data_IF_511034146974
#
_entry.id   IF_511034146974
#
_cell.length_a   1.000
_cell.length_b   1.000
_cell.length_c   1.000
_cell.angle_alpha   90.00
_cell.angle_beta   90.00
_cell.angle_gamma   90.00
#
_symmetry.space_group_name_H-M   'P 1'
#
loop_
_entity.id
_entity.type
_entity.pdbx_description
1 polymer ?
#
# COMPACT_ATOMS: atom_id res chain seq x y z
N UNK A 1 -14.53 -48.98 -45.01
CA UNK A 1 -13.09 -49.57 -44.46
C UNK A 1 -11.94 -48.53 -45.00
N UNK A 2 -11.81 -47.68 -43.83
CA UNK A 2 -10.59 -47.36 -43.91
C UNK A 2 -10.20 -46.61 -42.47
N UNK A 3 -8.81 -47.31 -42.45
CA UNK A 3 -8.45 -47.26 -41.16
C UNK A 3 -7.40 -45.84 -41.20
N UNK A 4 -7.55 -45.42 -39.77
CA UNK A 4 -7.33 -44.20 -39.15
C UNK A 4 -5.75 -44.76 -38.59
N UNK A 5 -4.59 -43.92 -39.16
CA UNK A 5 -3.31 -44.37 -38.78
C UNK A 5 -2.56 -43.39 -37.69
N UNK A 6 -2.81 -43.97 -36.10
CA UNK A 6 -2.50 -43.29 -35.41
C UNK A 6 -0.95 -43.29 -35.38
N UNK A 7 -0.38 -41.89 -36.35
CA UNK A 7 0.90 -41.85 -35.54
C UNK A 7 1.38 -41.62 -34.33
N UNK A 8 2.60 -42.58 -34.30
CA UNK A 8 3.38 -43.11 -32.92
C UNK A 8 4.02 -41.45 -32.72
N UNK A 9 3.81 -40.95 -31.34
CA UNK A 9 4.62 -39.81 -31.16
C UNK A 9 5.92 -40.70 -31.24
N UNK A 10 7.45 -40.24 -31.13
CA UNK A 10 8.55 -40.81 -31.25
C UNK A 10 8.94 -40.49 -29.33
N UNK A 11 9.32 -41.36 -28.70
CA UNK A 11 9.33 -41.27 -27.44
C UNK A 11 10.02 -40.28 -26.66
N UNK A 12 10.90 -39.93 -27.65
CA UNK A 12 11.76 -39.28 -27.01
C UNK A 12 11.19 -37.27 -27.53
N UNK A 13 10.40 -37.30 -27.58
CA UNK A 13 9.50 -36.09 -27.81
C UNK A 13 8.71 -35.67 -26.41
N UNK A 14 8.17 -36.89 -25.57
CA UNK A 14 7.51 -37.27 -24.71
C UNK A 14 8.34 -37.06 -23.28
N UNK A 15 9.60 -37.34 -23.32
CA UNK A 15 10.42 -36.78 -22.21
C UNK A 15 11.00 -35.35 -22.47
N UNK A 16 10.86 -34.95 -23.29
CA UNK A 16 10.84 -33.41 -23.34
C UNK A 16 9.97 -32.81 -22.91
N UNK A 17 8.88 -33.43 -23.14
CA UNK A 17 7.89 -32.96 -22.49
C UNK A 17 7.40 -32.98 -20.70
N UNK A 18 8.14 -34.16 -20.79
CA UNK A 18 7.88 -34.41 -18.82
C UNK A 18 8.67 -33.79 -18.75
N UNK A 19 10.32 -33.42 -18.92
CA UNK A 19 11.37 -32.86 -17.93
C UNK A 19 11.01 -31.01 -17.98
N UNK A 20 10.36 -30.82 -19.41
CA UNK A 20 9.83 -29.20 -19.14
C UNK A 20 8.51 -29.27 -17.86
N UNK A 21 7.75 -30.21 -17.55
CA UNK A 21 6.73 -30.57 -16.37
C UNK A 21 7.17 -30.37 -14.91
N UNK A 22 8.53 -31.00 -14.99
CA UNK A 22 9.26 -30.82 -13.99
C UNK A 22 10.02 -29.60 -13.16
N UNK A 23 10.42 -28.69 -13.55
CA UNK A 23 10.44 -27.07 -13.03
C UNK A 23 9.18 -26.70 -13.23
N UNK A 24 8.12 -26.96 -12.43
CA UNK A 24 7.07 -26.12 -11.81
C UNK A 24 8.34 -25.86 -10.87
N UNK A 25 8.62 -24.20 -10.78
CA UNK A 25 9.31 -23.76 -9.34
C UNK A 25 8.38 -24.25 -8.39
N UNK A 26 8.03 -24.99 -7.25
CA UNK A 26 7.47 -25.64 -6.15
C UNK A 26 7.63 -23.75 -5.51
N UNK A 27 6.36 -22.98 -5.98
CA UNK A 27 6.33 -21.19 -5.34
C UNK A 27 5.86 -22.22 -3.30
N UNK A 28 7.01 -22.10 -3.04
CA UNK A 28 6.76 -22.19 -1.45
C UNK A 28 6.33 -20.72 -1.16
N UNK A 29 5.20 -21.08 -0.43
CA UNK A 29 4.32 -19.60 0.18
C UNK A 29 5.58 -19.01 0.52
N UNK A 30 5.90 -17.59 0.77
CA UNK A 30 7.28 -16.53 1.56
C UNK A 30 6.51 -16.59 2.87
N UNK A 31 5.03 -16.55 2.90
CA UNK A 31 4.64 -16.85 4.61
C UNK A 31 4.62 -18.80 4.84
N UNK A 32 5.05 -18.92 6.34
CA UNK A 32 4.76 -20.01 6.76
C UNK A 32 4.07 -20.22 7.84
N UNK A 33 2.81 -20.66 8.00
CA UNK A 33 2.08 -20.87 9.30
C UNK A 33 2.84 -21.45 10.40
N UNK A 34 2.43 -20.62 11.59
CA UNK A 34 3.62 -21.28 12.72
C UNK A 34 2.52 -20.98 13.99
N UNK A 35 1.01 -20.21 13.57
CA UNK A 35 0.62 -20.70 15.03
C UNK A 35 0.05 -21.80 15.14
N UNK A 36 0.37 -22.17 16.66
CA UNK A 36 -0.36 -23.33 17.16
C UNK A 36 -1.60 -23.40 17.77
N UNK A 37 -2.32 -23.72 17.06
CA UNK A 37 -4.17 -23.83 16.95
C UNK A 37 -4.58 -24.64 18.43
N UNK A 38 -3.49 -25.29 18.99
CA UNK A 38 -3.79 -26.00 20.54
C UNK A 38 -2.61 -25.09 21.51
N UNK A 39 -2.12 -24.33 21.01
CA UNK A 39 -1.04 -23.71 21.70
C UNK A 39 -2.05 -22.22 23.19
N UNK A 40 -1.27 -21.69 23.56
CA UNK A 40 -0.65 -20.91 24.59
C UNK A 40 -2.43 -19.74 24.17
N UNK A 41 -3.71 -19.90 24.58
CA UNK A 41 -4.44 -18.52 24.34
C UNK A 41 -5.28 -17.67 25.46
N UNK A 42 -5.42 -16.51 25.09
CA UNK A 42 -5.95 -15.26 26.31
C UNK A 42 -6.96 -14.60 24.78
N UNK A 43 -7.83 -14.14 26.09
CA UNK A 43 -8.93 -13.86 25.26
C UNK A 43 -8.93 -12.04 26.36
N UNK A 44 -8.54 -11.26 25.51
CA UNK A 44 -8.29 -9.98 25.69
C UNK A 44 -9.34 -8.91 26.62
N UNK A 45 -10.29 -9.33 26.79
CA UNK A 45 -11.88 -8.74 27.71
C UNK A 45 -11.43 -9.67 28.79
N UNK A 46 -11.54 -10.91 28.91
CA UNK A 46 -11.26 -11.80 30.07
C UNK A 46 -10.04 -11.91 31.15
N UNK A 47 -8.53 -11.74 29.90
CA UNK A 47 -7.71 -12.39 31.02
C UNK A 47 -6.78 -10.96 31.20
N UNK A 48 -7.04 -9.69 30.47
CA UNK A 48 -6.53 -8.70 30.26
C UNK A 48 -7.55 -7.44 30.48
N UNK A 49 -8.83 -7.66 30.87
CA UNK A 49 -9.27 -6.66 31.12
C UNK A 49 -10.26 -5.43 30.09
N UNK A 50 -9.48 -5.71 28.48
CA UNK A 50 -9.89 -4.87 28.01
C UNK A 50 -11.19 -4.54 27.49
N UNK A 51 -11.86 -3.36 28.09
CA UNK A 51 -13.16 -3.15 27.80
C UNK A 51 -13.86 -2.59 26.45
N UNK A 52 -15.13 -2.76 25.95
CA UNK A 52 -15.72 -2.34 24.63
C UNK A 52 -16.58 -1.13 25.50
N UNK A 53 -15.93 -0.34 25.55
CA UNK A 53 -16.51 1.46 25.77
C UNK A 53 -16.86 1.91 25.09
N UNK A 54 -17.05 2.09 23.70
CA UNK A 54 -17.14 2.21 22.45
C UNK A 54 -15.94 3.59 21.90
N UNK A 55 -14.52 2.91 22.81
CA UNK A 55 -13.13 3.54 22.02
C UNK A 55 -13.61 5.16 22.74
N UNK A 56 -14.03 4.96 24.42
CA UNK A 56 -13.75 6.30 25.06
C UNK A 56 -12.58 6.23 25.79
N UNK A 57 -11.93 5.29 26.00
CA UNK A 57 -10.43 5.11 26.95
C UNK A 57 -9.56 4.41 26.25
N UNK A 58 -8.22 4.96 26.06
CA UNK A 58 -6.92 4.89 26.01
C UNK A 58 -6.66 2.82 26.54
N UNK A 59 -6.57 2.07 25.82
CA UNK A 59 -6.29 0.60 26.25
C UNK A 59 -5.17 0.20 25.75
N UNK A 60 -4.26 1.26 25.31
CA UNK A 60 -2.86 0.54 24.72
C UNK A 60 -1.92 0.09 25.88
N UNK A 61 -1.70 0.13 26.73
CA UNK A 61 -1.27 -0.48 27.70
C UNK A 61 -1.48 -1.66 28.12
N UNK A 62 -3.25 -2.05 28.12
CA UNK A 62 -3.45 -3.21 28.65
C UNK A 62 -3.55 -4.29 26.96
N UNK A 63 -3.32 -3.85 26.24
CA UNK A 63 -3.09 -4.49 24.66
C UNK A 63 -1.67 -4.85 24.65
N UNK A 64 -0.94 -4.34 25.20
CA UNK A 64 1.07 -4.11 25.39
C UNK A 64 1.12 -5.71 26.30
N UNK A 65 0.41 -4.93 27.37
CA UNK A 65 1.00 -6.17 28.40
C UNK A 65 0.31 -7.35 27.83
N UNK A 66 -1.00 -7.55 27.48
CA UNK A 66 -0.99 -9.19 26.94
C UNK A 66 -0.08 -9.42 25.71
N UNK A 67 0.39 -8.96 24.89
CA UNK A 67 1.33 -9.40 23.80
C UNK A 67 2.54 -9.31 24.74
N UNK A 68 2.97 -9.12 25.41
CA UNK A 68 4.57 -9.06 26.41
C UNK A 68 4.25 -10.36 27.25
N UNK A 69 2.75 -10.82 27.83
CA UNK A 69 2.82 -11.69 28.92
C UNK A 69 2.56 -13.38 28.12
N UNK A 70 1.76 -13.39 26.70
CA UNK A 70 2.08 -14.37 26.23
C UNK A 70 3.29 -14.61 25.38
N UNK A 71 4.06 -13.20 24.73
CA UNK A 71 5.63 -13.43 24.42
C UNK A 71 6.31 -14.13 25.30
N UNK A 72 6.39 -14.15 26.31
CA UNK A 72 7.31 -14.25 27.80
C UNK A 72 6.58 -15.60 28.01
N UNK A 73 5.59 -16.35 27.58
CA UNK A 73 5.17 -17.97 27.48
C UNK A 73 5.91 -18.42 26.71
N UNK A 74 6.97 -18.03 24.94
CA UNK A 74 6.73 -18.67 24.40
C UNK A 74 5.97 -18.49 22.91
N UNK A 75 4.90 -16.96 23.15
CA UNK A 75 3.82 -16.85 21.80
C UNK A 75 2.48 -17.58 22.18
N UNK A 76 1.95 -17.78 21.09
CA UNK A 76 0.15 -17.82 21.92
C UNK A 76 -0.89 -16.70 20.81
N UNK A 77 -1.96 -17.29 21.03
CA UNK A 77 -3.14 -16.51 21.11
C UNK A 77 -3.43 -15.98 21.12
N UNK A 78 -3.50 -14.10 21.03
CA UNK A 78 -4.19 -13.18 21.52
C UNK A 78 -5.80 -13.10 20.72
N UNK A 79 -6.73 -13.00 21.72
CA UNK A 79 -8.42 -13.15 21.11
C UNK A 79 -8.55 -11.71 21.32
N UNK A 80 -9.28 -10.82 20.40
CA UNK A 80 -9.77 -9.46 20.83
C UNK A 80 -11.34 -9.78 20.17
N UNK A 81 -12.22 -10.14 21.42
CA UNK A 81 -13.55 -10.05 20.99
C UNK A 81 -13.98 -9.29 20.14
N UNK A 82 -15.21 -9.41 20.01
CA UNK A 82 -16.20 -8.29 19.37
C UNK A 82 -16.42 -7.39 20.08
N UNK A 83 -16.32 -5.92 19.86
CA UNK A 83 -16.43 -4.45 20.51
C UNK A 83 -15.88 -3.23 19.55
N UNK A 84 -16.05 -2.12 20.24
CA UNK A 84 -15.12 -0.79 19.68
C UNK A 84 -14.29 -0.64 20.66
N UNK A 85 -12.96 -0.62 20.53
CA UNK A 85 -11.66 -0.08 21.33
C UNK A 85 -11.37 1.06 20.82
N UNK A 86 -10.28 1.31 21.88
CA UNK A 86 -9.47 2.71 21.46
C UNK A 86 -7.77 1.90 22.48
N UNK A 87 -6.90 2.08 21.29
CA UNK A 87 -5.47 1.88 21.96
C UNK A 87 -4.38 2.45 20.40
N UNK A 88 -3.42 2.80 20.57
CA UNK A 88 -2.18 3.26 19.19
C UNK A 88 -1.00 2.77 20.04
N UNK A 89 0.27 2.77 18.89
CA UNK A 89 1.03 2.37 19.47
C UNK A 89 1.62 0.78 19.99
N UNK A 90 1.12 -0.15 19.58
CA UNK A 90 1.25 -1.11 19.73
C UNK A 90 2.38 -2.13 19.22
N UNK A 91 3.29 -2.52 19.67
CA UNK A 91 4.38 -3.08 19.18
C UNK A 91 4.47 -4.64 19.50
N UNK A 92 4.00 -5.04 17.82
CA UNK A 92 4.11 -6.73 18.55
C UNK A 92 5.41 -7.38 18.66
N UNK A 93 5.15 -8.84 19.10
CA UNK A 93 6.65 -9.28 19.16
C UNK A 93 6.42 -10.92 18.46
N UNK A 94 7.29 -11.87 19.07
CA UNK A 94 7.73 -12.63 17.99
C UNK A 94 6.75 -14.07 18.73
N UNK A 95 6.61 -14.47 17.95
CA UNK A 95 5.07 -15.80 18.13
C UNK A 95 3.74 -15.56 18.64
N UNK A 96 3.98 -14.13 18.64
CA UNK A 96 2.27 -13.19 19.30
C UNK A 96 1.01 -13.14 17.81
N UNK A 97 0.22 -13.93 17.97
CA UNK A 97 -0.52 -14.26 16.83
C UNK A 97 -2.07 -13.39 17.17
N UNK A 98 -1.99 -12.06 16.86
CA UNK A 98 -3.67 -11.13 17.11
C UNK A 98 -4.37 -11.71 16.22
N UNK A 99 -5.67 -12.43 16.37
CA UNK A 99 -6.96 -12.56 16.20
C UNK A 99 -7.81 -11.67 16.84
N UNK A 100 -8.31 -11.18 15.64
CA UNK A 100 -9.73 -9.86 15.85
C UNK A 100 -10.92 -10.56 15.22
N UNK A 101 -11.80 -10.53 16.19
CA UNK A 101 -13.33 -10.82 15.92
C UNK A 101 -14.19 -9.80 14.50
N UNK A 102 -14.49 -10.55 13.94
CA UNK A 102 -15.57 -9.84 12.50
C UNK A 102 -16.04 -8.52 13.21
N UNK A 103 -16.42 -7.71 12.79
CA UNK A 103 -16.49 -6.09 13.28
C UNK A 103 -16.10 -5.90 14.09
N UNK A 104 -15.25 -6.08 14.95
CA UNK A 104 -14.57 -5.74 15.70
C UNK A 104 -14.21 -4.05 15.27
N UNK A 105 -14.12 -2.64 16.11
CA UNK A 105 -13.42 -1.00 15.72
C UNK A 105 -12.80 -0.77 16.48
N UNK A 106 -11.62 -0.99 15.98
CA UNK A 106 -10.76 -0.02 16.38
C UNK A 106 -9.97 1.74 15.96
N UNK A 107 -11.07 1.99 17.17
CA UNK A 107 -10.47 3.71 16.89
C UNK A 107 -9.12 4.29 17.20
N UNK A 108 -8.30 4.61 16.82
CA UNK A 108 -6.74 4.92 17.16
C UNK A 108 -6.55 5.87 18.21
N UNK A 109 -6.23 5.60 19.84
CA UNK A 109 -6.04 6.97 20.19
C UNK A 109 -5.29 7.53 19.73
N UNK A 110 -5.53 9.22 19.52
CA UNK A 110 -4.88 9.99 18.76
C UNK A 110 -4.74 11.69 19.39
N UNK A 111 -4.03 11.46 19.95
CA UNK A 111 -4.10 12.54 20.69
C UNK A 111 -3.63 14.25 19.31
N UNK A 112 -4.63 15.45 19.44
CA UNK A 112 -4.17 16.21 18.92
C UNK A 112 -3.01 16.70 18.30
N UNK A 113 -2.91 16.83 16.96
CA UNK A 113 -0.98 17.48 16.58
C UNK A 113 0.22 16.46 16.43
N UNK A 114 -0.34 15.44 16.68
CA UNK A 114 0.71 13.87 16.80
C UNK A 114 0.51 13.14 15.55
N UNK A 115 1.76 12.20 15.13
CA UNK A 115 2.17 11.15 14.69
C UNK A 115 1.78 10.04 15.09
N UNK A 116 1.20 8.92 14.95
CA UNK A 116 0.75 7.74 15.23
C UNK A 116 0.45 6.88 14.30
N UNK A 117 1.03 5.68 15.12
CA UNK A 117 0.85 4.32 14.48
C UNK A 117 0.42 3.18 15.32
N UNK A 118 -0.63 2.59 14.71
CA UNK A 118 -1.68 2.08 15.73
C UNK A 118 -1.15 0.55 15.80
N UNK A 119 -0.33 -0.19 15.03
CA UNK A 119 0.55 -1.39 14.92
C UNK A 119 1.80 -0.97 14.23
N UNK A 120 3.06 -1.88 15.12
CA UNK A 120 4.37 -1.93 14.62
C UNK A 120 5.06 -3.14 14.85
N UNK A 121 5.49 -3.53 13.73
CA UNK A 121 6.63 -4.56 13.60
C UNK A 121 7.60 -3.84 12.83
N UNK A 122 8.19 -3.92 14.20
CA UNK A 122 9.39 -3.25 14.46
C UNK A 122 10.39 -3.58 15.13
N UNK A 123 10.95 -4.71 15.54
CA UNK A 123 11.78 -5.29 16.87
C UNK A 123 12.99 -4.04 16.80
N UNK A 124 12.94 -4.19 18.33
CA UNK A 124 14.00 -2.73 18.87
C UNK A 124 15.08 -3.13 18.49
N UNK A 125 15.78 -3.84 19.15
CA UNK A 125 17.15 -4.55 19.65
C UNK A 125 17.38 -5.85 17.96
N UNK A 126 16.06 -6.80 18.31
CA UNK A 126 16.42 -7.95 17.47
C UNK A 126 15.23 -8.04 16.57
N UNK A 127 14.95 -8.73 15.79
CA UNK A 127 14.11 -8.84 14.53
C UNK A 127 12.99 -9.58 15.35
N UNK A 128 11.37 -9.01 15.08
CA UNK A 128 10.36 -9.93 15.37
C UNK A 128 10.16 -10.92 14.01
N UNK A 129 10.00 -12.49 14.85
CA UNK A 129 9.53 -13.37 13.65
C UNK A 129 8.18 -13.78 14.05
N UNK A 130 7.57 -14.72 12.96
CA UNK A 130 6.61 -15.52 13.41
C UNK A 130 4.92 -14.57 13.83
N UNK A 131 4.66 -14.07 13.54
CA UNK A 131 3.63 -12.83 14.13
C UNK A 131 2.34 -12.63 12.92
N UNK A 132 1.28 -12.58 13.59
CA UNK A 132 0.33 -12.52 12.81
C UNK A 132 -0.77 -11.05 13.11
N UNK A 133 -1.55 -10.63 12.25
CA UNK A 133 -2.31 -9.62 12.59
C UNK A 133 -3.64 -10.29 12.00
N UNK A 134 -4.58 -10.48 12.26
CA UNK A 134 -5.54 -11.28 11.61
C UNK A 134 -7.34 -10.82 11.92
N UNK A 135 -8.11 -10.81 11.21
CA UNK A 135 -9.22 -10.77 11.48
C UNK A 135 -9.80 -12.43 11.55
N UNK A 136 -10.90 -12.74 12.52
CA UNK A 136 -11.35 -13.77 12.40
C UNK A 136 -13.02 -14.47 12.05
N UNK A 137 -13.27 -15.07 11.53
CA UNK A 137 -14.76 -14.80 10.34
C UNK A 137 -14.97 -13.95 9.56
N UNK A 138 -13.90 -12.90 9.53
CA UNK A 138 -13.99 -11.43 8.24
C UNK A 138 -13.13 -10.70 9.57
N UNK A 139 -13.30 -9.79 8.65
CA UNK A 139 -12.81 -8.56 8.51
C UNK A 139 -13.08 -7.97 9.71
N UNK A 140 -11.90 -7.10 10.20
CA UNK A 140 -12.23 -6.28 11.28
C UNK A 140 -12.34 -4.76 10.60
N UNK A 141 -11.78 -3.81 11.75
CA UNK A 141 -12.39 -2.27 11.29
C UNK A 141 -11.50 -1.51 11.41
N UNK A 142 -10.59 -0.96 11.23
CA UNK A 142 -9.65 0.11 12.13
C UNK A 142 -10.39 1.94 10.98
N UNK A 143 -10.98 2.46 12.31
CA UNK A 143 -11.49 3.91 11.76
C UNK A 143 -10.73 4.96 12.17
N UNK A 144 -10.62 5.75 11.08
CA UNK A 144 -9.93 6.88 11.76
C UNK A 144 -10.45 8.34 10.66
N UNK A 145 -11.71 8.00 10.25
CA UNK A 145 -12.48 8.40 9.23
C UNK A 145 -13.43 9.88 9.76
N UNK A 146 -13.08 10.16 10.81
CA UNK A 146 -13.85 11.05 11.44
C UNK A 146 -12.39 12.00 11.85
N UNK A 147 -11.51 11.52 11.45
CA UNK A 147 -10.12 12.66 11.67
C UNK A 147 -10.00 13.80 10.60
N UNK A 148 -9.89 13.61 9.36
CA UNK A 148 -9.73 14.49 8.07
C UNK A 148 -7.98 14.46 8.10
N UNK A 149 -7.91 15.19 7.03
CA UNK A 149 -6.48 15.80 6.64
C UNK A 149 -6.04 16.84 7.84
N UNK A 150 -4.96 16.76 8.73
CA UNK A 150 -4.63 17.85 9.61
C UNK A 150 -3.54 17.75 9.64
N UNK A 151 -2.85 19.43 8.88
CA UNK A 151 -1.10 19.19 8.41
C UNK A 151 -0.63 19.19 10.38
N UNK A 152 0.15 18.37 10.38
CA UNK A 152 1.57 17.95 11.22
C UNK A 152 0.90 16.41 12.09
N UNK A 153 -0.34 16.21 11.52
CA UNK A 153 -0.46 14.58 11.89
C UNK A 153 -0.71 13.79 10.62
N UNK A 154 -0.26 12.74 10.95
CA UNK A 154 0.00 10.93 10.76
C UNK A 154 -0.53 10.08 11.39
N UNK A 155 -0.90 9.02 10.36
CA UNK A 155 -1.08 7.73 10.89
C UNK A 155 -1.02 6.75 10.40
N UNK A 156 -0.01 5.77 10.62
CA UNK A 156 -0.14 4.48 9.76
C UNK A 156 -0.97 3.47 10.73
N UNK A 157 -1.26 2.10 10.12
CA UNK A 157 -2.39 1.02 10.78
C UNK A 157 -1.42 0.26 10.92
N UNK A 158 -0.62 0.15 10.09
CA UNK A 158 0.28 -1.33 10.21
C UNK A 158 1.83 -0.57 9.85
N UNK A 159 2.93 -0.23 10.75
CA UNK A 159 4.31 -0.23 9.83
C UNK A 159 5.22 -1.18 10.05
N UNK A 160 5.48 -1.55 9.46
CA UNK A 160 6.35 -3.23 8.97
C UNK A 160 7.70 -2.49 8.45
N UNK A 161 8.48 -3.14 9.63
CA UNK A 161 10.39 -2.85 9.20
C UNK A 161 10.98 -4.14 9.57
N UNK A 162 11.37 -4.90 11.15
CA UNK A 162 12.37 -5.63 11.40
C UNK A 162 11.48 -6.53 11.54
N UNK A 163 10.98 -7.50 10.56
CA UNK A 163 9.61 -8.65 10.31
C UNK A 163 10.14 -9.51 9.52
N UNK A 164 9.93 -10.97 10.07
CA UNK A 164 9.94 -11.88 8.87
C UNK A 164 9.02 -12.62 9.33
N UNK A 165 8.73 -13.50 8.31
CA UNK A 165 7.40 -14.99 8.90
C UNK A 165 6.28 -14.28 9.14
N UNK A 166 5.50 -13.30 8.63
CA UNK A 166 4.42 -12.67 9.09
C UNK A 166 3.23 -12.72 8.47
N UNK A 167 2.35 -12.41 8.45
CA UNK A 167 0.78 -12.23 8.18
C UNK A 167 0.04 -11.36 8.54
N UNK A 168 -0.43 -10.25 7.46
CA UNK A 168 -1.48 -9.33 8.33
C UNK A 168 -2.84 -9.61 7.60
N UNK A 169 -3.74 -9.89 7.92
CA UNK A 169 -5.43 -10.11 6.80
C UNK A 169 -6.27 -9.34 7.52
N UNK A 170 -7.38 -9.56 6.87
CA UNK A 170 -8.81 -9.25 6.94
C UNK A 170 -9.37 -7.94 7.74
N UNK A 171 -8.54 -6.85 6.88
CA UNK A 171 -8.88 -5.34 7.60
C UNK A 171 -9.37 -4.61 6.60
N UNK A 172 -10.45 -3.87 7.25
CA UNK A 172 -10.95 -2.04 6.71
C UNK A 172 -10.36 -1.36 7.57
N UNK A 173 -9.84 -0.46 6.54
CA UNK A 173 -9.28 1.12 7.03
C UNK A 173 -10.45 1.97 6.49
N UNK A 174 -10.68 2.77 7.49
CA UNK A 174 -11.54 3.78 6.75
C UNK A 174 -10.57 5.34 7.22
N UNK A 175 -10.40 5.35 6.42
CA UNK A 175 -9.61 6.56 6.42
C UNK A 175 -10.53 8.12 6.13
N UNK A 176 -9.67 9.15 6.02
CA UNK A 176 -10.42 10.42 6.13
C UNK A 176 -9.00 11.36 5.51
N UNK A 177 -8.36 10.56 4.55
CA UNK A 177 -7.93 11.10 3.71
C UNK A 177 -6.01 12.04 4.64
N UNK A 178 -5.62 11.10 5.21
CA UNK A 178 -4.64 11.58 6.36
C UNK A 178 -3.51 11.18 5.86
N UNK A 179 -2.29 11.53 6.49
CA UNK A 179 -1.05 11.23 5.66
C UNK A 179 -0.41 10.20 6.33
N UNK A 180 0.49 9.44 5.25
CA UNK A 180 0.51 7.90 5.12
C UNK A 180 0.04 7.03 4.60
N UNK A 181 0.22 5.79 3.79
CA UNK A 181 0.00 4.91 3.53
C UNK A 181 -0.77 4.21 4.65
N UNK A 182 -1.83 3.56 5.00
CA UNK A 182 -2.39 2.49 5.71
C UNK A 182 -1.45 1.65 6.32
N UNK A 183 -0.80 0.84 5.64
CA UNK A 183 0.36 0.22 5.50
C UNK A 183 1.49 0.34 5.19
N UNK A 184 2.63 0.21 5.52
CA UNK A 184 4.05 0.73 4.88
C UNK A 184 5.13 -0.23 5.77
N UNK A 185 5.66 -0.45 4.61
CA UNK A 185 7.07 -1.34 4.87
C UNK A 185 8.39 -0.82 4.11
N UNK A 186 9.07 -0.69 5.19
CA UNK A 186 9.89 0.50 4.73
C UNK A 186 11.36 -0.39 5.54
N UNK A 187 12.72 -0.20 5.56
CA UNK A 187 13.93 -0.72 5.93
C UNK A 187 13.51 0.08 7.82
N UNK A 188 14.22 -0.82 8.61
CA UNK A 188 14.86 0.12 9.55
C UNK A 188 15.98 0.81 9.65
N UNK A 189 16.47 1.98 10.39
CA UNK A 189 17.79 2.74 10.69
C UNK A 189 18.17 1.56 11.72
N UNK A 190 19.48 1.48 11.04
CA UNK A 190 20.96 0.59 11.95
C UNK A 190 20.97 2.01 13.05
N UNK A 191 20.40 1.14 14.32
CA UNK A 191 20.58 1.52 15.79
C UNK A 191 21.85 0.90 16.51
N UNK A 192 22.64 1.74 17.39
CA UNK A 192 23.47 0.56 18.27
C UNK A 192 23.14 -0.21 19.20
N UNK A 193 23.83 -1.56 18.75
CA UNK A 193 23.23 -2.89 20.36
C UNK A 193 22.21 -3.29 19.43
N UNK A 194 22.29 -3.70 17.62
CA UNK A 194 21.33 -4.56 17.23
C UNK A 194 22.60 -5.63 17.07
N UNK A 195 21.82 -6.90 17.74
CA UNK A 195 22.45 -7.99 17.56
C UNK A 195 22.55 -8.92 15.96
N UNK A 196 21.59 -8.83 15.52
CA UNK A 196 21.42 -9.64 13.83
C UNK A 196 20.63 -8.11 13.29
N UNK A 197 21.42 -7.95 12.18
CA UNK A 197 21.51 -7.35 11.47
C UNK A 197 20.88 -7.54 9.54
N UNK A 198 20.22 -9.09 10.04
CA UNK A 198 20.56 -10.44 8.77
C UNK A 198 18.63 -9.61 8.53
N UNK A 199 18.13 -9.00 9.13
CA UNK A 199 16.92 -8.83 9.35
C UNK A 199 16.76 -7.27 9.27
N UNK A 200 16.67 -6.45 7.64
CA UNK A 200 16.74 -4.58 8.15
C UNK A 200 15.07 -4.59 7.40
N UNK A 201 14.66 -5.38 6.94
CA UNK A 201 13.29 -5.07 5.76
C UNK A 201 12.48 -5.83 6.24
N UNK A 202 11.11 -5.77 5.81
CA UNK A 202 10.23 -7.19 6.12
C UNK A 202 10.38 -8.47 5.48
N UNK A 203 10.59 -9.47 5.51
CA UNK A 203 10.36 -10.61 5.04
C UNK A 203 9.35 -11.88 5.05
N UNK A 204 9.25 -12.12 4.03
CA UNK A 204 8.62 -13.61 4.24
C UNK A 204 7.26 -13.12 4.45
N UNK A 205 6.41 -12.80 3.78
CA UNK A 205 4.97 -12.18 4.44
C UNK A 205 4.01 -12.26 3.41
N UNK A 206 2.89 -12.34 4.45
CA UNK A 206 1.66 -12.58 3.39
C UNK A 206 0.44 -11.70 3.57
N UNK A 207 0.01 -10.56 3.23
CA UNK A 207 -1.00 -9.31 3.16
C UNK A 207 -1.79 -9.64 2.23
N UNK A 208 -2.89 -9.85 3.22
CA UNK A 208 -4.12 -9.61 1.87
C UNK A 208 -5.68 -9.64 2.40
N UNK A 209 -6.77 -9.59 1.66
CA UNK A 209 -8.07 -9.37 2.10
C UNK A 209 -8.12 -7.68 3.15
N UNK A 210 -7.36 -7.11 1.82
CA UNK A 210 -7.48 -5.67 3.04
C UNK A 210 -8.64 -4.70 1.83
N UNK A 211 -9.28 -3.53 2.31
CA UNK A 211 -10.05 -2.74 2.27
C UNK A 211 -9.40 -1.35 2.73
N UNK A 212 -9.27 -0.41 1.59
CA UNK A 212 -8.77 1.22 2.13
C UNK A 212 -9.71 2.36 1.63
N UNK A 213 -10.85 2.49 2.16
CA UNK A 213 -11.72 3.61 1.98
C UNK A 213 -11.29 5.21 2.42
N UNK A 214 -11.62 6.42 1.47
CA UNK A 214 -11.30 7.50 1.64
C UNK A 214 -9.72 8.01 2.26
N UNK A 215 -8.88 7.04 1.63
CA UNK A 215 -7.33 7.53 1.76
C UNK A 215 -6.71 8.96 0.48
N UNK A 216 -5.74 9.21 0.68
CA UNK A 216 -5.31 10.31 0.39
C UNK A 216 -4.57 9.93 -1.06
N UNK A 217 -4.89 10.77 -2.26
CA UNK A 217 -4.52 10.48 -3.60
C UNK A 217 -2.76 10.67 -3.68
N UNK A 218 -2.12 11.21 -2.41
CA UNK A 218 -0.55 11.37 -2.76
C UNK A 218 0.25 10.06 -1.26
N UNK A 219 -1.07 8.94 -1.00
CA UNK A 219 -1.04 8.11 0.01
C UNK A 219 -1.51 7.11 -0.92
N UNK A 220 -2.55 6.24 0.06
CA UNK A 220 -3.09 4.87 -0.36
C UNK A 220 -3.52 3.93 0.67
N UNK A 221 -3.88 2.89 0.38
CA UNK A 221 -3.59 1.39 1.06
C UNK A 221 -2.22 1.10 1.78
N UNK A 222 -1.07 0.66 0.76
CA UNK A 222 -0.04 0.15 1.03
C UNK A 222 0.95 1.00 0.33
N UNK A 223 1.87 1.24 0.98
CA UNK A 223 3.09 1.77 0.23
C UNK A 223 4.50 0.62 0.62
N UNK A 224 5.09 0.31 -0.26
CA UNK A 224 6.54 -0.42 0.01
C UNK A 224 7.74 0.28 -0.46
N UNK A 225 8.67 0.82 0.28
CA UNK A 225 9.81 1.43 0.40
C UNK A 225 11.03 0.27 0.32
N UNK A 226 10.77 -0.90 1.34
CA UNK A 226 11.82 -1.77 1.59
C UNK A 226 10.99 -3.10 1.71
N UNK A 227 11.53 -4.43 1.25
CA UNK A 227 10.92 -6.01 1.92
C UNK A 227 11.78 -6.77 0.70
N UNK A 228 11.32 -7.90 0.95
CA UNK A 228 11.86 -9.18 0.66
C UNK A 228 11.10 -10.64 0.38
N UNK A 229 10.13 -11.30 -0.35
CA UNK A 229 9.18 -12.06 -0.37
C UNK A 229 8.31 -12.23 0.31
N UNK A 230 7.25 -11.57 -0.39
CA UNK A 230 6.18 -10.94 0.19
C UNK A 230 4.87 -10.96 -0.51
N UNK A 231 4.30 -12.22 -0.20
CA UNK A 231 2.56 -11.94 -0.97
C UNK A 231 1.80 -11.39 -0.81
N UNK A 232 0.88 -10.04 -1.82
CA UNK A 232 -0.28 -9.88 -1.91
C UNK A 232 -1.41 -10.27 -2.31
N UNK A 233 -2.45 -10.30 -1.94
CA UNK A 233 -3.64 -10.98 -2.40
C UNK A 233 -5.05 -9.92 -1.43
N UNK A 234 -5.56 -9.60 -2.65
CA UNK A 234 -6.99 -8.90 -2.45
C UNK A 234 -6.76 -7.61 -1.70
N UNK A 235 -6.44 -6.83 -2.52
CA UNK A 235 -5.96 -5.23 -2.31
C UNK A 235 -7.14 -4.82 -2.51
N UNK A 236 -7.82 -3.83 -2.23
CA UNK A 236 -9.01 -2.79 -2.05
C UNK A 236 -8.47 -1.41 -1.70
N UNK A 237 -8.76 0.03 -2.76
CA UNK A 237 -8.87 0.78 -2.49
C UNK A 237 -10.52 1.66 -3.25
N UNK A 238 -10.92 2.09 -2.07
CA UNK A 238 -12.23 2.72 -2.99
C UNK A 238 -12.03 4.40 -2.40
N UNK A 239 -12.20 5.39 -3.49
CA UNK A 239 -12.21 6.66 -3.15
C UNK A 239 -11.11 7.38 -2.73
N UNK A 240 -9.75 7.03 -2.65
CA UNK A 240 -8.47 7.58 -2.50
C UNK A 240 -7.47 7.28 -3.40
N UNK A 241 -6.40 6.71 -2.69
CA UNK A 241 -5.37 6.83 -3.20
C UNK A 241 -4.45 5.74 -3.98
N UNK A 242 -3.79 4.84 -4.24
CA UNK A 242 -3.30 3.35 -4.72
C UNK A 242 -3.50 2.33 -3.58
N UNK A 243 -4.42 1.75 -4.03
CA UNK A 243 -4.28 -0.06 -3.51
C UNK A 243 -3.25 -0.46 -3.52
N UNK A 244 -2.15 -0.64 -4.37
CA UNK A 244 -0.61 -1.28 -4.25
C UNK A 244 0.36 -0.27 -4.87
N UNK A 245 1.04 0.56 -3.83
CA UNK A 245 2.15 1.48 -4.07
C UNK A 245 3.48 0.63 -4.29
N UNK A 246 4.47 0.79 -5.05
CA UNK A 246 5.74 0.02 -5.14
C UNK A 246 6.82 1.40 -5.66
N UNK A 247 6.63 2.19 -4.24
CA UNK A 247 7.47 3.48 -4.43
C UNK A 247 8.57 3.57 -3.60
N UNK A 248 9.82 3.41 -4.04
CA UNK A 248 10.79 2.90 -3.15
C UNK A 248 11.87 4.38 -3.04
N UNK A 249 11.20 5.41 -2.09
CA UNK A 249 11.92 6.48 -2.41
C UNK A 249 12.30 6.93 -0.81
N UNK A 250 11.60 6.47 -0.34
CA UNK A 250 12.03 6.40 1.58
C UNK A 250 12.77 4.91 1.87
N UNK A 251 13.37 4.15 1.49
CA UNK A 251 14.01 2.89 1.96
C UNK A 251 15.31 3.22 2.27
N UNK A 252 16.00 4.22 2.75
CA UNK A 252 17.27 4.73 2.87
C UNK A 252 18.15 2.87 2.47
N UNK A 253 19.37 3.07 3.52
CA UNK A 253 20.72 2.04 3.10
C UNK A 253 20.11 0.58 2.52
N UNK A 254 19.20 0.16 3.03
CA UNK A 254 18.43 -1.26 2.54
C UNK A 254 17.01 -0.89 1.87
N UNK A 255 16.96 -0.04 1.23
CA UNK A 255 15.51 0.19 0.11
C UNK A 255 15.63 -0.44 -0.80
N UNK A 256 14.59 -0.74 -1.10
CA UNK A 256 14.52 -1.56 -2.16
C UNK A 256 13.82 -2.86 -2.33
N UNK A 257 13.06 -3.59 -2.84
CA UNK A 257 11.93 -4.65 -2.80
C UNK A 257 12.57 -5.87 -3.78
N UNK A 258 12.52 -6.92 -3.31
CA UNK A 258 12.65 -8.07 -4.32
C UNK A 258 12.12 -9.50 -3.94
N UNK A 259 11.32 -10.01 -5.24
CA UNK A 259 10.64 -11.26 -4.80
C UNK A 259 9.39 -11.23 -4.40
N UNK A 260 8.71 -9.88 -5.18
CA UNK A 260 7.44 -9.46 -4.79
C UNK A 260 6.26 -10.30 -5.57
N UNK A 261 4.94 -10.60 -4.99
CA UNK A 261 3.90 -11.12 -5.65
C UNK A 261 2.72 -10.76 -5.56
N UNK A 262 1.78 -10.61 -6.37
CA UNK A 262 0.38 -9.54 -6.18
C UNK A 262 -0.29 -10.50 -6.89
N UNK A 263 -1.31 -10.81 -6.11
CA UNK A 263 -2.81 -11.25 -6.96
C UNK A 263 -3.98 -10.34 -6.30
N UNK A 264 -5.22 -10.19 -7.57
CA UNK A 264 -6.30 -9.81 -7.66
C UNK A 264 -6.38 -7.92 -6.83
N UNK A 265 -5.84 -7.18 -7.27
CA UNK A 265 -5.75 -5.52 -6.95
C UNK A 265 -6.99 -5.03 -7.62
N UNK A 266 -7.56 -4.50 -6.45
CA UNK A 266 -8.79 -3.31 -7.33
C UNK A 266 -8.88 -2.09 -6.42
N UNK A 267 -9.21 -1.11 -7.93
CA UNK A 267 -9.92 0.33 -7.19
C UNK A 267 -10.87 1.03 -7.82
N UNK A 268 -11.41 1.08 -6.54
CA UNK A 268 -12.95 2.16 -7.50
C UNK A 268 -12.85 3.92 -7.08
N UNK A 269 -13.08 4.63 -8.12
CA UNK A 269 -13.48 6.16 -7.18
C UNK A 269 -11.93 6.22 -7.23
N UNK A 270 -10.78 6.12 -7.70
CA UNK A 270 -9.50 6.28 -6.88
C UNK A 270 -8.90 6.54 -7.67
N UNK A 271 -7.43 7.06 -6.99
CA UNK A 271 -5.91 7.26 -8.22
C UNK A 271 -5.90 6.34 -9.47
N UNK A 272 -5.17 5.59 -8.90
CA UNK A 272 -4.92 3.64 -9.17
C UNK A 272 -4.91 2.93 -8.22
N UNK A 273 -5.06 1.19 -8.82
CA UNK A 273 -5.06 0.10 -7.97
C UNK A 273 -2.96 0.02 -8.14
N UNK A 274 -2.24 0.16 -9.01
CA UNK A 274 -0.73 -0.20 -9.15
C UNK A 274 -0.40 1.20 -9.17
N UNK A 275 0.43 1.52 -8.26
CA UNK A 275 1.61 2.66 -9.04
C UNK A 275 3.23 1.43 -8.55
N UNK A 276 4.28 1.96 -9.33
CA UNK A 276 5.66 1.43 -9.32
C UNK A 276 6.58 2.84 -10.22
N UNK A 277 7.09 3.04 -8.81
CA UNK A 277 7.82 3.98 -9.01
C UNK A 277 9.35 4.06 -8.39
N UNK A 278 10.42 3.47 -8.94
CA UNK A 278 11.60 2.74 -8.09
C UNK A 278 12.75 4.20 -7.39
N UNK A 279 12.37 5.42 -7.63
CA UNK A 279 13.38 6.55 -7.37
C UNK A 279 14.97 6.53 -7.58
N UNK A 280 15.28 5.80 -6.68
CA UNK A 280 16.96 5.62 -6.65
C UNK A 280 17.39 4.15 -6.25
N UNK A 281 16.41 3.87 -5.42
CA UNK A 281 16.27 2.07 -5.56
C UNK A 281 16.43 0.91 -6.58
N UNK A 282 17.42 -0.13 -6.71
CA UNK A 282 17.65 -1.05 -7.41
C UNK A 282 16.53 -2.18 -6.79
N UNK A 283 15.61 -2.13 -7.22
CA UNK A 283 14.57 -3.37 -6.64
C UNK A 283 14.57 -4.32 -7.93
N UNK A 284 14.54 -6.23 -7.21
CA UNK A 284 13.80 -6.50 -8.09
C UNK A 284 13.00 -7.30 -8.62
N UNK A 285 12.33 -8.31 -8.91
CA UNK A 285 11.14 -8.61 -9.64
C UNK A 285 10.15 -8.69 -8.56
N UNK A 286 8.51 -7.94 -9.48
CA UNK A 286 7.60 -8.08 -8.65
C UNK A 286 6.89 -8.59 -9.93
N UNK A 287 5.49 -9.28 -9.22
CA UNK A 287 5.07 -10.26 -10.47
C UNK A 287 3.60 -9.83 -9.97
N UNK A 288 2.74 -9.22 -10.56
CA UNK A 288 1.21 -8.79 -10.40
C UNK A 288 0.39 -9.49 -11.60
N UNK A 289 -0.41 -10.28 -11.07
CA UNK A 289 -1.55 -10.56 -11.36
C UNK A 289 -3.16 -10.42 -11.01
N UNK A 290 -3.51 -10.04 -12.38
CA UNK A 290 -5.31 -9.46 -12.23
C UNK A 290 -4.89 -8.01 -11.32
N UNK A 291 -5.45 -6.51 -12.32
CA UNK A 291 -5.49 -5.79 -11.63
C UNK A 291 -6.89 -4.57 -12.41
N UNK A 292 -7.67 -4.99 -11.50
CA UNK A 292 -9.32 -4.05 -11.81
C UNK A 292 -9.48 -2.84 -11.62
N UNK A 293 -10.02 -1.78 -12.32
CA UNK A 293 -10.22 -0.69 -11.73
C UNK A 293 -11.37 -0.18 -12.76
N UNK A 294 -12.49 0.84 -11.34
CA UNK A 294 -13.34 1.43 -12.08
C UNK A 294 -13.57 3.04 -11.81
N UNK A 295 -14.04 3.91 -13.08
CA UNK A 295 -13.46 5.19 -12.57
C UNK A 295 -12.21 5.71 -11.96
N UNK A 296 -11.50 5.18 -12.13
CA UNK A 296 -9.90 5.66 -11.56
C UNK A 296 -9.45 6.47 -12.41
N UNK A 297 -8.35 6.71 -12.14
CA UNK A 297 -7.40 7.95 -13.10
C UNK A 297 -6.81 7.35 -13.96
N UNK A 298 -5.95 6.20 -13.34
CA UNK A 298 -5.17 4.74 -14.75
C UNK A 298 -5.87 3.69 -13.37
N UNK A 299 -5.60 2.63 -14.08
CA UNK A 299 -5.56 1.36 -13.84
C UNK A 299 -3.99 1.32 -13.11
N UNK A 300 -2.80 1.42 -13.89
CA UNK A 300 -1.40 1.08 -13.42
C UNK A 300 -0.68 2.41 -14.24
N UNK A 301 0.35 2.80 -13.25
CA UNK A 301 1.22 3.67 -13.11
C UNK A 301 2.32 3.16 -13.21
N UNK A 302 3.82 3.20 -13.86
CA UNK A 302 4.73 2.81 -13.97
C UNK A 302 5.73 4.39 -14.53
N UNK A 303 6.67 4.35 -13.31
CA UNK A 303 7.67 5.42 -13.79
C UNK A 303 9.52 5.19 -13.50
N UNK A 304 10.32 5.88 -14.14
CA UNK A 304 11.08 5.66 -14.51
C UNK A 304 11.87 6.15 -13.24
N UNK A 305 13.16 5.68 -12.67
CA UNK A 305 14.11 6.01 -11.43
C UNK A 305 14.75 7.86 -11.91
N UNK A 306 14.70 8.33 -10.72
CA UNK A 306 15.11 9.68 -10.86
C UNK A 306 16.49 10.49 -9.79
N UNK A 307 17.47 10.88 -9.80
CA UNK A 307 17.83 11.03 -8.91
C UNK A 307 17.88 12.72 -8.79
N UNK A 308 17.20 13.03 -7.24
CA UNK A 308 17.07 14.46 -6.50
C UNK A 308 18.21 15.39 -7.36
N UNK A 309 17.73 16.25 -7.53
CA UNK A 309 19.12 17.72 -7.89
C UNK A 309 19.94 18.01 -6.77
N UNK A 310 19.88 18.06 -5.55
CA UNK A 310 20.81 17.35 -4.24
C UNK A 310 21.38 16.66 -4.50
N UNK A 311 21.06 15.45 -4.92
CA UNK A 311 22.24 14.24 -5.22
C UNK A 311 22.80 14.16 -6.28
N UNK A 312 22.76 15.07 -7.36
CA UNK A 312 23.19 14.94 -8.79
C UNK A 312 24.74 14.32 -8.92
N UNK A 313 25.15 15.18 -8.04
CA UNK A 313 26.84 14.98 -7.82
C UNK A 313 27.18 14.05 -7.32
N UNK A 314 26.75 12.78 -6.46
CA UNK A 314 26.78 12.02 -6.42
C UNK A 314 26.95 10.91 -7.29
N UNK A 315 28.35 10.30 -7.37
CA UNK A 315 28.23 9.58 -8.54
C UNK A 315 27.53 8.07 -7.92
N UNK A 316 27.82 8.17 -6.40
CA UNK A 316 26.99 6.40 -5.78
C UNK A 316 25.33 6.09 -5.96
N UNK A 317 25.16 7.50 -6.16
CA UNK A 317 23.54 7.52 -5.96
C UNK A 317 23.26 7.02 -7.55
N UNK A 318 22.44 6.30 -8.08
CA UNK A 318 21.85 5.98 -9.87
C UNK A 318 20.68 6.37 -9.35
N UNK A 319 19.82 6.30 -10.60
CA UNK A 319 18.57 6.51 -10.99
C UNK A 319 18.00 4.74 -10.66
N UNK A 320 17.34 4.46 -9.89
CA UNK A 320 16.57 3.42 -9.56
C UNK A 320 15.91 2.73 -10.58
N UNK A 321 15.51 1.18 -10.71
CA UNK A 321 15.02 0.79 -11.43
C UNK A 321 13.93 -0.35 -10.75
N UNK A 322 13.25 -1.47 -11.73
CA UNK A 322 12.99 -2.33 -11.10
C UNK A 322 13.48 -3.79 -12.13
N UNK A 323 13.75 -5.05 -11.75
CA UNK A 323 14.40 -5.79 -12.31
C UNK A 323 13.56 -5.85 -13.57
N UNK A 324 14.16 -6.26 -14.86
CA UNK A 324 13.40 -6.70 -16.01
C UNK A 324 13.09 -7.83 -16.15
N UNK A 325 11.65 -7.71 -16.95
CA UNK A 325 10.67 -9.02 -16.51
C UNK A 325 9.92 -9.27 -15.13
N UNK A 326 10.12 -7.82 -14.82
CA UNK A 326 8.80 -7.46 -13.69
C UNK A 326 7.42 -7.21 -14.44
N UNK A 327 6.35 -8.60 -14.05
CA UNK A 327 5.15 -8.42 -14.60
C UNK A 327 3.95 -7.68 -13.85
N UNK A 328 3.02 -7.16 -15.13
CA UNK A 328 1.86 -6.83 -14.30
C UNK A 328 0.75 -7.50 -15.48
N UNK A 329 -0.39 -7.79 -15.17
CA UNK A 329 -0.83 -9.25 -16.14
C UNK A 329 -2.37 -9.04 -15.77
N UNK A 330 -3.23 -9.52 -16.58
CA UNK A 330 -4.82 -9.72 -17.06
C UNK A 330 -5.32 -8.23 -16.05
N UNK A 331 -5.26 -6.68 -16.62
CA UNK A 331 -5.19 -5.77 -16.37
C UNK A 331 -6.96 -5.40 -17.26
N UNK A 332 -7.93 -4.90 -16.43
CA UNK A 332 -9.25 -4.99 -17.14
C UNK A 332 -9.43 -3.22 -16.16
N UNK A 333 -9.81 -2.39 -16.83
CA UNK A 333 -10.68 -0.80 -16.30
C UNK A 333 -11.80 -0.53 -16.37
N UNK A 334 -12.80 0.02 -16.51
CA UNK A 334 -14.05 1.00 -16.23
C UNK A 334 -13.62 2.08 -16.51
N UNK A 335 -13.79 2.67 -17.86
CA UNK A 335 -13.94 4.17 -17.64
C UNK A 335 -15.22 4.43 -16.84
N UNK A 336 -14.49 5.95 -15.60
CA UNK A 336 -15.82 6.95 -15.47
C UNK A 336 -15.34 8.12 -14.97
N UNK A 337 -16.45 8.96 -14.04
CA UNK A 337 -16.11 10.50 -14.34
C UNK A 337 -16.22 10.79 -12.84
N UNK A 338 -15.60 9.89 -11.66
CA UNK A 338 -15.30 9.50 -10.34
C UNK A 338 -14.30 9.78 -9.70
N UNK A 339 -12.91 9.35 -10.67
CA UNK A 339 -11.40 9.24 -10.45
C UNK A 339 -11.06 10.25 -9.47
N UNK A 340 -10.58 9.48 -8.52
CA UNK A 340 -9.56 10.80 -7.83
C UNK A 340 -8.12 11.40 -8.48
N UNK A 341 -8.33 12.18 -8.69
CA UNK A 341 -6.89 12.97 -9.42
C UNK A 341 -6.39 14.47 -8.63
N UNK A 342 -4.68 13.79 -8.82
CA UNK A 342 -4.20 14.04 -8.49
C UNK A 342 -3.74 15.78 -9.33
N UNK A 343 -3.43 16.74 -8.30
CA UNK A 343 -2.92 18.29 -9.30
C UNK A 343 -2.01 17.65 -9.98
N UNK A 344 -1.04 16.99 -9.87
CA UNK A 344 0.48 16.80 -11.04
C UNK A 344 -0.37 16.04 -11.97
N UNK A 345 -1.12 15.17 -12.09
CA UNK A 345 -1.90 14.16 -12.87
C UNK A 345 -3.01 15.30 -13.96
N UNK A 346 -3.30 16.44 -13.59
CA UNK A 346 -4.15 17.12 -14.21
C UNK A 346 -4.20 17.32 -15.98
N UNK A 347 -2.61 17.37 -15.70
CA UNK A 347 -2.06 17.64 -17.25
C UNK A 347 -2.05 16.39 -17.79
N UNK A 348 -2.57 15.29 -17.27
CA UNK A 348 -2.58 13.90 -18.20
C UNK A 348 -3.93 13.86 -18.74
N UNK A 349 -5.24 14.95 -17.90
CA UNK A 349 -6.45 14.37 -18.55
C UNK A 349 -6.38 14.89 -20.12
N UNK A 350 -6.94 14.36 -21.05
CA UNK A 350 -7.62 14.41 -22.12
C UNK A 350 -8.53 15.85 -22.17
N UNK A 351 -7.71 16.22 -22.90
CA UNK A 351 -8.25 18.18 -23.48
C UNK A 351 -9.80 18.04 -23.20
N UNK A 352 -10.61 17.30 -24.19
CA UNK A 352 -12.14 17.00 -24.19
C UNK A 352 -12.81 16.80 -22.66
N UNK A 353 -11.66 16.21 -21.96
CA UNK A 353 -12.56 15.67 -20.35
C UNK A 353 -12.13 16.89 -19.13
N UNK A 354 -11.34 18.07 -19.78
CA UNK A 354 -10.80 18.58 -18.57
C UNK A 354 -12.23 19.64 -18.11
N UNK A 355 -13.08 19.70 -18.72
CA UNK A 355 -14.43 19.97 -18.46
C UNK A 355 -15.36 19.77 -17.22
N UNK A 356 -15.30 18.13 -17.30
CA UNK A 356 -15.44 17.13 -16.40
C UNK A 356 -14.45 17.37 -15.06
N UNK A 357 -13.63 18.04 -14.68
CA UNK A 357 -13.06 17.90 -13.31
C UNK A 357 -13.72 18.87 -12.48
N UNK A 358 -13.36 18.35 -11.53
CA UNK A 358 -14.54 19.14 -9.96
C UNK A 358 -13.49 19.11 -9.21
N UNK A 359 -13.62 20.44 -8.11
CA UNK A 359 -13.36 20.02 -6.87
C UNK A 359 -14.39 19.45 -5.79
N UNK A 360 -14.70 19.14 -5.29
CA UNK A 360 -15.57 18.51 -4.26
C UNK A 360 -15.33 19.79 -3.05
N UNK A 361 -16.71 20.15 -2.54
CA UNK A 361 -16.92 21.29 -1.64
C UNK A 361 -15.81 20.91 -0.43
N UNK A 362 -14.77 22.27 0.09
CA UNK A 362 -14.10 22.29 1.12
C UNK A 362 -14.69 21.56 2.55
N UNK A 363 -14.57 20.26 2.06
CA UNK A 363 -14.76 19.70 3.59
C UNK A 363 -12.92 19.70 4.04
N UNK A 364 -12.64 19.82 5.52
CA UNK A 364 -10.98 20.25 6.19
C UNK A 364 -10.60 18.46 6.09
N UNK A 365 -11.67 17.69 6.00
CA UNK A 365 -11.43 16.54 5.28
C UNK A 365 -10.77 16.23 4.35
N UNK A 366 -11.01 16.60 3.35
CA UNK A 366 -10.36 16.22 1.76
C UNK A 366 -10.44 17.28 0.59
N UNK A 367 -9.42 17.82 0.11
CA UNK A 367 -9.28 18.32 -1.22
C UNK A 367 -9.31 16.94 -2.01
N UNK A 368 -10.72 16.89 -2.87
CA UNK A 368 -10.98 15.91 -3.85
C UNK A 368 -10.81 16.74 -5.16
N UNK A 369 -10.24 16.64 -5.80
CA UNK A 369 -9.85 16.73 -7.26
C UNK A 369 -10.67 15.34 -7.72
N UNK A 370 -11.74 15.54 -8.53
CA UNK A 370 -12.57 14.68 -9.07
C UNK A 370 -12.40 14.69 -10.52
N UNK A 371 -12.78 13.63 -11.34
CA UNK A 371 -13.28 13.23 -12.59
C UNK A 371 -12.89 12.22 -13.68
N UNK A 372 -12.81 12.41 -14.73
CA UNK A 372 -12.63 11.11 -15.66
C UNK A 372 -11.60 10.41 -15.49
N UNK A 373 -11.64 9.36 -15.57
CA UNK A 373 -10.41 8.15 -15.78
C UNK A 373 -9.95 9.16 -17.02
N UNK A 374 -8.81 9.10 -16.95
CA UNK A 374 -7.14 9.52 -17.65
C UNK A 374 -6.72 8.27 -18.68
N UNK A 375 -6.83 7.03 -18.55
CA UNK A 375 -6.43 5.92 -18.94
C UNK A 375 -6.16 4.50 -18.84
N UNK A 376 -5.14 3.55 -19.06
CA UNK A 376 -5.75 1.94 -18.70
C UNK A 376 -4.09 1.99 -17.82
N UNK A 377 -3.27 2.05 -18.42
CA UNK A 377 -1.72 1.98 -18.41
C UNK A 377 -1.12 2.81 -18.65
N UNK A 378 -0.41 3.54 -17.69
CA UNK A 378 0.72 4.82 -18.14
C UNK A 378 1.78 4.32 -18.02
N UNK A 379 2.13 4.01 -19.46
CA UNK A 379 4.14 3.57 -18.91
C UNK A 379 5.14 4.55 -18.79
N UNK A 380 5.45 4.75 -17.82
CA UNK A 380 6.71 5.77 -18.30
C UNK A 380 7.94 5.81 -17.54
N UNK A 381 8.44 4.42 -17.95
CA UNK A 381 9.47 3.84 -17.45
C UNK A 381 10.44 4.36 -18.69
N UNK A 382 10.31 4.90 -19.79
CA UNK A 382 11.39 5.34 -20.54
C UNK A 382 12.49 4.53 -20.95
N UNK A 383 12.35 3.13 -20.89
CA UNK A 383 13.28 2.18 -21.46
C UNK A 383 14.50 1.95 -20.40
N UNK A 384 14.23 2.73 -19.23
CA UNK A 384 15.52 2.71 -17.89
C UNK A 384 14.87 1.14 -17.21
N UNK A 385 13.68 0.69 -17.28
CA UNK A 385 13.46 -1.00 -17.35
C UNK A 385 12.07 -1.59 -17.80
N UNK A 386 12.26 -2.97 -18.24
CA UNK A 386 11.47 -3.54 -18.92
C UNK A 386 10.57 -3.92 -18.96
N UNK A 387 9.25 -3.83 -17.94
CA UNK A 387 8.27 -4.67 -17.69
C UNK A 387 7.16 -5.06 -18.57
N UNK A 388 6.75 -6.30 -18.22
CA UNK A 388 5.64 -7.30 -18.90
C UNK A 388 4.44 -6.79 -18.63
N UNK A 389 3.73 -6.64 -19.64
CA UNK A 389 2.92 -5.94 -19.15
C UNK A 389 1.44 -7.00 -20.49
N UNK A 390 1.12 -7.56 -20.12
CA UNK A 390 -0.02 -8.26 -20.94
C UNK A 390 -1.40 -8.01 -20.78
N UNK A 391 -2.75 -8.62 -21.41
CA UNK A 391 -3.97 -8.73 -21.40
C UNK A 391 -4.45 -7.88 -20.43
N UNK A 392 -4.15 -6.53 -21.50
CA UNK A 392 -5.16 -5.14 -20.66
C UNK A 392 -5.90 -5.22 -21.85
N UNK A 393 -6.95 -5.58 -20.80
CA UNK A 393 -8.64 -4.66 -21.30
C UNK A 393 -9.20 -3.78 -20.75
N UNK A 394 -10.65 -2.77 -21.59
CA UNK A 394 -11.01 -1.97 -20.98
C UNK A 394 -12.73 -1.56 -21.70
N UNK A 395 -12.98 -1.00 -20.68
CA UNK A 395 -14.33 -0.93 -20.98
C UNK A 395 -14.41 1.29 -21.17
N UNK A 396 -15.74 1.56 -21.76
CA UNK A 396 -15.94 3.18 -21.97
C UNK A 396 -15.07 4.15 -22.14
N UNK A 397 -13.58 4.00 -22.54
CA UNK A 397 -12.40 4.24 -22.65
C UNK A 397 -12.59 5.08 -24.26
N UNK A 398 -12.59 6.46 -24.50
CA UNK A 398 -12.08 7.31 -25.88
C UNK A 398 -10.69 7.64 -26.11
N UNK A 399 -9.98 7.53 -24.70
CA UNK A 399 -8.69 8.13 -25.12
C UNK A 399 -7.27 7.25 -24.27
N UNK A 400 -6.15 7.04 -24.17
CA UNK A 400 -5.32 6.74 -23.61
C UNK A 400 -5.57 5.12 -23.46
N UNK A 401 -6.03 4.29 -24.63
CA UNK A 401 -6.56 2.74 -24.77
C UNK A 401 -5.25 2.30 -24.14
N UNK A 402 -5.60 0.75 -23.66
CA UNK A 402 -4.08 0.00 -23.36
C UNK A 402 -2.85 0.91 -22.54
N UNK A 403 -2.19 0.25 -23.26
CA UNK A 403 -0.82 0.99 -23.06
C UNK A 403 -0.06 1.80 -23.29
N UNK A 404 0.03 2.82 -22.44
CA UNK A 404 0.23 4.37 -22.92
C UNK A 404 1.62 4.85 -22.73
N UNK A 405 2.47 5.29 -23.45
CA UNK A 405 3.81 5.34 -23.29
C UNK A 405 3.92 7.45 -23.24
N UNK A 406 4.62 7.48 -21.54
CA UNK A 406 4.54 9.01 -21.36
C UNK A 406 5.27 9.25 -21.07
N UNK A 407 6.02 10.78 -20.98
CA UNK A 407 7.18 11.15 -20.40
C UNK A 407 7.06 12.11 -19.13
N UNK A 408 7.38 12.44 -18.25
CA UNK A 408 8.08 13.28 -17.54
C UNK A 408 8.17 14.70 -18.13
N UNK A 409 8.98 14.62 -19.01
CA UNK A 409 9.55 16.36 -19.31
C UNK A 409 8.66 17.06 -20.05
N UNK A 410 7.05 16.41 -20.62
CA UNK A 410 6.36 17.21 -20.97
C UNK A 410 5.04 17.37 -20.19
N UNK A 411 5.26 17.50 -19.20
CA UNK A 411 4.12 18.13 -18.24
C UNK A 411 3.89 19.50 -18.09
N UNK A 412 2.93 20.43 -18.74
CA UNK A 412 2.68 21.54 -18.13
C UNK A 412 2.10 21.72 -17.13
N UNK A 413 1.85 22.45 -16.27
CA UNK A 413 1.23 23.03 -15.06
C UNK A 413 0.06 23.16 -15.17
N UNK A 414 -0.91 22.89 -14.09
CA UNK A 414 -1.93 22.68 -13.59
C UNK A 414 -2.80 23.93 -14.53
N UNK A 415 -2.33 25.30 -13.84
CA UNK A 415 -2.50 26.28 -13.84
C UNK A 415 -2.75 26.97 -15.44
N UNK A 416 -1.84 26.38 -16.27
CA UNK A 416 -2.05 26.26 -18.08
C UNK A 416 -2.82 25.33 -18.73
N UNK A 417 -2.95 24.21 -17.88
CA UNK A 417 -3.89 22.97 -18.55
C UNK A 417 -4.90 24.04 -18.32
N UNK A 418 -5.51 24.24 -16.88
CA UNK A 418 -7.02 24.52 -16.71
C UNK A 418 -7.65 26.65 -17.07
N UNK A 419 -6.74 27.04 -17.99
CA UNK A 419 -6.77 28.52 -17.72
C UNK A 419 -7.88 28.21 -18.93
N UNK A 420 -8.79 29.31 -18.62
CA UNK A 420 -9.92 29.49 -18.86
C UNK A 420 -11.21 28.50 -18.62
N UNK A 421 -10.93 28.13 -17.77
CA UNK A 421 -11.91 26.58 -17.23
C UNK A 421 -12.11 27.15 -15.81
N UNK A 422 -14.10 27.34 -15.55
CA UNK A 422 -14.46 27.82 -13.75
C UNK A 422 -13.34 26.91 -13.07
N UNK A 423 -13.15 25.98 -13.27
CA UNK A 423 -12.63 24.92 -12.09
C UNK A 423 -11.47 25.59 -11.65
N UNK A 424 -10.85 26.13 -12.42
CA UNK A 424 -9.51 27.03 -11.82
C UNK A 424 -9.52 27.82 -11.29
N UNK A 425 -10.72 28.50 -11.26
CA UNK A 425 -10.91 29.84 -10.08
C UNK A 425 -11.31 29.07 -9.35
N UNK A 426 -12.40 28.06 -8.59
CA UNK A 426 -12.68 27.18 -7.31
C UNK A 426 -11.54 26.79 -6.79
N UNK A 427 -10.56 26.15 -7.82
CA UNK A 427 -8.99 25.77 -6.59
C UNK A 427 -8.29 27.11 -6.20
N UNK A 428 -8.61 28.16 -6.66
CA UNK A 428 -8.06 29.25 -6.21
C UNK A 428 -8.19 29.81 -5.24
N UNK A 429 -9.75 29.97 -5.37
CA UNK A 429 -10.66 30.16 -3.97
C UNK A 429 -10.32 29.25 -3.03
N UNK A 430 -9.97 28.06 -3.19
CA UNK A 430 -9.89 27.20 -2.11
C UNK A 430 -8.53 27.18 -1.74
N UNK A 431 -7.05 27.40 -2.09
CA UNK A 431 -6.18 27.82 -1.85
C UNK A 431 -6.33 28.82 -0.82
N UNK A 432 -7.21 30.16 -1.01
CA UNK A 432 -7.19 31.01 -0.24
C UNK A 432 -7.50 31.32 0.91
N UNK A 433 -8.80 29.75 1.40
CA UNK A 433 -9.55 29.64 2.24
C UNK A 433 -8.68 28.89 2.95
N UNK A 434 -7.85 27.75 2.60
CA UNK A 434 -6.84 27.07 3.28
C UNK A 434 -6.10 27.92 3.75
N UNK A 435 -5.08 28.93 3.14
CA UNK A 435 -4.26 30.06 3.77
C UNK A 435 -4.87 30.53 5.49
N UNK A 436 -6.20 30.97 4.65
CA UNK A 436 -6.70 31.91 6.15
C UNK A 436 -6.92 31.00 7.23
N UNK A 437 -7.12 29.62 6.99
CA UNK A 437 -7.62 28.59 8.02
C UNK A 437 -6.36 27.61 8.67
N UNK A 438 -5.01 27.66 8.32
CA UNK A 438 -3.95 27.34 8.64
C UNK A 438 -2.99 28.45 9.32
N UNK A 439 -2.87 27.81 11.05
CA UNK A 439 -2.39 29.05 12.05
C UNK A 439 -1.12 29.14 11.06
N UNK A 440 -0.35 30.55 11.50
CA UNK A 440 0.23 31.70 11.20
C UNK A 440 1.74 30.71 11.85
N UNK A 441 2.75 29.89 10.95
CA UNK A 441 3.67 29.35 11.73
C UNK A 441 4.39 30.63 12.57
N UNK A 442 4.30 30.67 13.98
CA UNK A 442 5.28 30.94 14.99
C UNK A 442 6.57 31.02 14.64
N UNK A 443 7.37 31.63 13.65
CA UNK A 443 8.79 31.63 13.65
C UNK A 443 9.38 32.16 14.99
N UNK A 444 9.43 30.81 16.01
CA UNK A 444 10.41 31.22 16.65
C UNK A 444 11.75 30.22 16.64
N UNK A 445 12.64 30.90 15.81
CA UNK A 445 13.89 30.68 15.64
C UNK A 445 14.73 30.16 17.30
N UNK A 446 15.06 28.97 17.59
CA UNK A 446 15.50 28.95 18.96
C UNK A 446 16.74 29.17 18.33
N UNK A 447 17.95 30.11 18.54
CA UNK A 447 19.38 29.98 18.39
C UNK A 447 19.47 28.82 19.47
N UNK A 448 20.49 28.01 19.40
CA UNK A 448 21.50 27.39 20.50
C UNK A 448 22.39 27.36 19.27
#
# INVERSE_FOLDING_TARGET
>A
MHLINYGIIPMKRILIILAMLAVIPSVNAAYKETMDPNGLTKNLKKDFGMVDDNAKSDQSEKLQEAIDAVSKKGGGRLILPKGTYSFTGITMKSDVHLMIEKDTVIKPWWPANTKTQLFSLNGDLEHIENVSIRGVDGPFIVDYSNRGSIAGESIRTVNCRRVKNFLISDMTIKDSYTTYCALSFTSAKNKNGMTNTDVMVPTDGWVGNLLCTDSSPGYGLLQMHAGRRIDFENLSSIGGGPAFRLETGGGGEHGGIHDITAKNIYCENGAQAVLMGPHTSQNGLVMIDGVTVKSCSWAVTMGPGFVEEKNKSNPDIKRGCFADGSTVKNIHAIFGTNACISTKSISSVPKEYLKLIRVDKPDRKQKRVRGPSIGVVSDGTQGSWLPVIENVTQEGFKHNKGVTKTSRDNRSSMEKVLKGLPVLEEFEALKKEYAAASPKKSSKKKKH
#
